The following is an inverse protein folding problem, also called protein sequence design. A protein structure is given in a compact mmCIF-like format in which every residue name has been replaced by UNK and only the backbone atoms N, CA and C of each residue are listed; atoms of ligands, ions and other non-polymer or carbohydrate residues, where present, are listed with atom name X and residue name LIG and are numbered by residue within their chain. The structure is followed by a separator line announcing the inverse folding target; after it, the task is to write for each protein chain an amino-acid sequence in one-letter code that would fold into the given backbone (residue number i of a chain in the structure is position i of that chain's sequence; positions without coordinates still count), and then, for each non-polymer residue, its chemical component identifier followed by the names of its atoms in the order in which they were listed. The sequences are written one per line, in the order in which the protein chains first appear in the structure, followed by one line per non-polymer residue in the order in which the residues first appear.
data_IF_435265413091
#
_entry.id   IF_435265413091
#
_cell.length_a   1.000
_cell.length_b   1.000
_cell.length_c   1.000
_cell.angle_alpha   90.00
_cell.angle_beta   90.00
_cell.angle_gamma   90.00
#
_symmetry.space_group_name_H-M   'P 1'
#
loop_
_entity.id
_entity.type
_entity.pdbx_description
1 polymer ?
#
# COMPACT_ATOMS: atom_id res chain seq x y z
N UNK A 1 -14.47 18.73 16.67
CA UNK A 1 -14.54 18.65 15.68
C UNK A 1 -14.18 18.49 14.07
N UNK A 2 -13.90 19.72 13.56
CA UNK A 2 -12.48 20.29 12.04
C UNK A 2 -11.40 19.52 12.26
N UNK A 3 -11.04 20.21 13.46
CA UNK A 3 -9.40 19.64 13.63
C UNK A 3 -9.27 17.62 13.16
N UNK A 4 -9.95 17.83 14.59
CA UNK A 4 -9.78 16.12 13.92
C UNK A 4 -10.15 15.44 12.73
N UNK A 5 -10.89 16.20 12.36
CA UNK A 5 -11.19 15.47 10.82
C UNK A 5 -10.23 15.83 10.02
N UNK A 6 -9.40 16.93 10.05
CA UNK A 6 -8.56 16.98 9.20
C UNK A 6 -7.30 16.41 9.33
N UNK A 7 -6.79 15.86 10.66
CA UNK A 7 -5.78 15.33 10.54
C UNK A 7 -6.67 13.56 10.41
N UNK A 8 -7.55 13.05 10.52
CA UNK A 8 -7.83 11.62 10.15
C UNK A 8 -7.63 11.47 8.37
N UNK A 9 -8.38 12.75 7.96
CA UNK A 9 -8.26 12.81 6.66
C UNK A 9 -7.05 12.87 5.69
N UNK A 10 -6.13 13.24 6.60
CA UNK A 10 -4.37 13.45 6.25
C UNK A 10 -3.85 12.23 6.21
N UNK A 11 -3.65 11.52 7.55
CA UNK A 11 -3.91 9.70 7.68
C UNK A 11 -4.77 9.07 6.61
N UNK A 12 -5.56 8.81 6.11
CA UNK A 12 -6.53 8.84 5.09
C UNK A 12 -6.05 8.77 3.72
N UNK A 13 -5.45 9.96 3.22
CA UNK A 13 -4.88 10.53 2.26
C UNK A 13 -3.23 9.88 1.87
N UNK A 14 -2.82 9.56 2.81
CA UNK A 14 -1.47 9.59 2.52
C UNK A 14 -1.47 7.70 2.56
N UNK A 15 -2.84 7.39 2.67
CA UNK A 15 -2.43 5.73 2.59
C UNK A 15 -2.15 4.92 3.38
N UNK A 16 -2.38 3.22 3.24
CA UNK A 16 -2.15 2.15 4.53
C UNK A 16 -0.17 2.41 4.05
N UNK A 17 0.45 2.81 3.90
CA UNK A 17 1.57 2.90 4.40
C UNK A 17 2.38 3.77 5.47
N UNK A 18 1.26 4.82 5.58
CA UNK A 18 1.72 5.67 6.79
C UNK A 18 0.25 5.53 7.81
N UNK A 19 -0.65 4.35 7.58
CA UNK A 19 -1.34 4.39 8.72
C UNK A 19 -0.92 2.68 9.55
N UNK A 20 -0.27 2.12 8.63
CA UNK A 20 0.63 0.81 9.20
C UNK A 20 1.75 1.14 10.41
N UNK A 21 2.28 2.18 10.19
CA UNK A 21 3.43 2.46 11.04
C UNK A 21 2.81 3.11 12.38
N UNK A 22 1.90 3.97 12.18
CA UNK A 22 1.22 5.07 13.55
C UNK A 22 0.57 3.77 14.12
N UNK A 23 -0.39 2.67 13.73
CA UNK A 23 -1.16 1.69 14.49
C UNK A 23 0.02 1.21 15.05
N UNK A 24 1.09 0.89 14.52
CA UNK A 24 1.96 -0.17 15.46
C UNK A 24 2.79 0.69 16.56
N UNK A 25 3.02 1.62 16.31
CA UNK A 25 3.86 3.07 16.92
C UNK A 25 3.02 2.75 18.27
N UNK A 26 1.50 2.98 18.06
CA UNK A 26 0.73 3.14 19.60
C UNK A 26 0.28 2.34 19.99
N UNK A 27 0.22 1.25 19.31
CA UNK A 27 -0.07 -0.54 20.15
C UNK A 27 1.38 -0.67 20.49
N UNK A 28 2.59 -0.50 20.61
CA UNK A 28 3.82 -0.40 21.08
C UNK A 28 3.92 0.53 22.33
N UNK A 29 3.43 1.63 21.74
CA UNK A 29 3.19 2.73 23.46
C UNK A 29 2.35 1.82 24.68
N UNK A 30 1.00 1.67 24.28
CA UNK A 30 -0.10 0.62 25.15
C UNK A 30 0.61 -0.60 25.39
N UNK A 31 1.46 -1.04 25.02
CA UNK A 31 2.48 -2.20 25.64
C UNK A 31 3.39 -1.85 26.42
N UNK A 32 3.81 -0.56 27.08
CA UNK A 32 4.86 -0.55 27.26
C UNK A 32 6.12 0.09 27.16
N UNK A 33 6.28 -0.31 25.75
CA UNK A 33 7.33 0.15 25.54
C UNK A 33 7.81 1.48 25.37
N UNK A 34 8.92 2.21 25.84
CA UNK A 34 9.46 3.74 25.86
C UNK A 34 9.13 4.45 24.22
N UNK A 35 8.59 5.59 24.62
CA UNK A 35 8.68 6.05 23.61
C UNK A 35 9.78 6.36 22.48
N UNK A 36 10.84 6.30 22.98
CA UNK A 36 12.25 5.96 22.01
C UNK A 36 12.09 4.59 20.93
N UNK A 37 11.06 3.45 22.07
CA UNK A 37 11.73 2.09 21.48
C UNK A 37 10.56 2.36 20.50
N UNK A 38 9.25 2.61 20.92
CA UNK A 38 8.13 2.22 19.88
C UNK A 38 8.22 3.47 18.41
N UNK A 39 8.98 4.41 18.46
CA UNK A 39 9.15 4.96 17.26
C UNK A 39 9.56 4.25 16.65
N UNK A 40 10.89 4.03 17.10
CA UNK A 40 12.14 3.11 16.27
C UNK A 40 11.11 1.78 15.92
N UNK A 41 10.67 1.59 16.41
CA UNK A 41 10.21 -0.06 15.86
C UNK A 41 9.00 0.45 14.89
N UNK A 42 8.15 1.58 14.81
CA UNK A 42 7.20 1.88 13.74
C UNK A 42 7.59 2.31 12.67
N UNK A 43 8.76 3.27 12.53
CA UNK A 43 9.66 3.77 11.92
C UNK A 43 10.74 2.41 10.90
N UNK A 44 10.62 1.28 11.36
CA UNK A 44 11.40 0.01 11.20
C UNK A 44 10.27 -0.47 10.24
N UNK A 45 9.37 -0.82 10.66
CA UNK A 45 8.08 -1.32 10.15
C UNK A 45 7.87 -0.94 8.74
N UNK A 46 7.43 0.76 8.93
CA UNK A 46 7.12 1.63 7.71
C UNK A 46 8.57 1.68 6.94
N UNK A 47 9.96 2.11 6.75
CA UNK A 47 10.79 1.10 5.68
C UNK A 47 10.46 0.22 5.29
N UNK A 48 10.03 -1.19 6.43
CA UNK A 48 9.80 -2.60 5.42
C UNK A 48 9.03 -2.10 4.50
N UNK A 49 7.66 -2.10 4.77
CA UNK A 49 6.17 -1.88 4.01
C UNK A 49 6.74 -1.08 2.75
N UNK A 50 7.20 0.05 2.77
CA UNK A 50 8.31 0.73 1.64
C UNK A 50 8.24 -0.27 0.48
N UNK A 51 9.19 -0.70 1.37
CA UNK A 51 10.52 -1.97 0.21
C UNK A 51 9.25 -3.38 -0.28
N UNK A 52 8.37 -3.72 0.61
CA UNK A 52 7.83 -4.52 0.30
C UNK A 52 6.85 -3.53 -0.89
N UNK A 53 6.22 -2.58 -0.93
CA UNK A 53 5.49 -2.13 -1.74
C UNK A 53 6.11 -1.99 -3.10
N UNK A 54 7.44 -1.51 -3.40
CA UNK A 54 8.26 -1.22 -4.49
C UNK A 54 8.20 -2.82 -5.18
N UNK A 55 8.70 -3.59 -4.17
CA UNK A 55 8.51 -5.30 -4.91
C UNK A 55 7.21 -5.68 -5.40
N UNK A 56 6.18 -5.24 -4.96
CA UNK A 56 5.22 -5.45 -5.52
C UNK A 56 4.83 -4.34 -6.39
N UNK A 57 5.32 -3.40 -6.79
CA UNK A 57 4.96 -2.48 -7.65
C UNK A 57 5.35 -2.98 -8.95
N UNK A 58 6.56 -3.58 -8.47
CA UNK A 58 7.91 -3.84 -9.63
C UNK A 58 7.39 -4.86 -10.50
N UNK A 59 7.11 -6.18 -9.43
CA UNK A 59 6.33 -7.30 -10.22
C UNK A 59 5.05 -7.00 -10.39
N UNK A 60 3.79 -6.50 -10.51
CA UNK A 60 2.67 -6.04 -11.12
C UNK A 60 2.93 -5.21 -12.13
N UNK A 61 3.67 -4.25 -11.90
CA UNK A 61 4.44 -3.69 -13.26
C UNK A 61 4.46 -4.89 -15.01
N UNK A 62 5.63 -5.79 -14.06
CA UNK A 62 6.40 -6.69 -14.86
C UNK A 62 5.54 -7.90 -15.60
N UNK A 63 4.41 -8.11 -14.43
CA UNK A 63 3.98 -9.61 -14.66
C UNK A 63 2.40 -9.02 -15.19
N UNK A 64 2.18 -7.30 -15.34
CA UNK A 64 1.07 -7.39 -15.43
C UNK A 64 1.20 -7.05 -17.55
N UNK A 65 2.82 -6.68 -17.80
CA UNK A 65 3.23 -6.23 -19.12
C UNK A 65 2.93 -7.65 -19.53
N UNK A 66 3.61 -8.61 -19.02
CA UNK A 66 3.69 -10.27 -19.32
C UNK A 66 2.38 -10.37 -19.42
N UNK A 67 1.39 -10.47 -19.12
CA UNK A 67 -0.23 -11.10 -19.07
C UNK A 67 -0.77 -10.58 -20.15
N UNK A 68 -0.55 -9.21 -20.08
CA UNK A 68 -0.83 -8.28 -21.58
C UNK A 68 -0.09 -8.74 -22.41
N UNK A 69 0.56 -9.01 -22.77
CA UNK A 69 1.36 -9.87 -23.93
C UNK A 69 0.93 -11.43 -24.25
N UNK A 70 0.95 -12.23 -22.80
CA UNK A 70 0.08 -13.51 -22.98
C UNK A 70 -1.00 -13.52 -23.76
N UNK A 71 -2.06 -12.46 -22.97
CA UNK A 71 -3.64 -12.42 -23.53
C UNK A 71 -3.19 -11.97 -25.34
N UNK A 72 -2.93 -11.29 -25.41
CA UNK A 72 -2.91 -11.10 -26.89
C UNK A 72 -2.17 -12.15 -28.27
N UNK A 73 -1.58 -12.71 -27.75
CA UNK A 73 -0.25 -14.64 -28.26
C UNK A 73 -1.76 -15.60 -28.04
N UNK A 74 -2.14 -15.39 -27.24
CA UNK A 74 -3.53 -16.67 -27.35
C UNK A 74 -5.03 -15.27 -27.28
N UNK A 75 -5.70 -15.88 -29.01
CA UNK A 75 -6.97 -15.12 -29.20
C UNK A 75 -8.26 -15.48 -27.88
N UNK A 76 -8.07 -14.89 -26.66
CA UNK A 76 -8.69 -14.97 -25.87
C UNK A 76 -9.00 -13.40 -25.47
N UNK A 77 -10.30 -13.00 -25.88
CA UNK A 77 -10.70 -12.01 -25.71
C UNK A 77 -11.36 -11.95 -24.57
N UNK A 78 -10.62 -11.33 -23.46
CA UNK A 78 -11.19 -11.11 -22.59
C UNK A 78 -11.93 -9.27 -22.21
N UNK A 79 -12.81 -9.52 -22.84
CA UNK A 79 -14.17 -8.59 -22.06
C UNK A 79 -13.42 -7.97 -21.28
N UNK A 80 -13.25 -6.88 -21.04
CA UNK A 80 -13.59 -6.05 -19.99
C UNK A 80 -13.98 -4.51 -20.01
N UNK A 81 -15.16 -4.57 -20.23
CA UNK A 81 -16.08 -3.66 -20.55
C UNK A 81 -16.92 -3.75 -21.58
N UNK A 82 -17.30 -4.98 -22.31
CA UNK A 82 -18.74 -4.86 -23.17
C UNK A 82 -18.61 -3.74 -24.23
N UNK A 83 -17.13 -3.21 -24.99
CA UNK A 83 -16.93 -2.69 -26.14
C UNK A 83 -15.76 -3.55 -27.19
N UNK A 84 -16.00 -4.36 -27.96
CA UNK A 84 -14.81 -4.38 -28.98
C UNK A 84 -14.98 -3.17 -29.96
N UNK A 85 -13.49 -3.05 -30.40
CA UNK A 85 -13.56 -1.53 -31.25
C UNK A 85 -12.79 -2.27 -31.80
N UNK A 86 -13.03 -2.47 -33.42
CA UNK A 86 -12.05 -3.34 -34.05
C UNK A 86 -11.29 -2.04 -34.79
#
# INVERSE_FOLDING_TARGET
MKFIMDIFNFFIAAGPTVMLPVIITIIGLIFGLKISKAFKSGLTLGIGFAGIKLILDFMTTNVGRILRTFKIKKNVEVTDNGKIII
#
